data_IF_286800540753
#
_entry.id   IF_286800540753
#
_cell.length_a   1.000
_cell.length_b   1.000
_cell.length_c   1.000
_cell.angle_alpha   90.00
_cell.angle_beta   90.00
_cell.angle_gamma   90.00
#
_symmetry.space_group_name_H-M   'P 1'
#
loop_
_entity.id
_entity.type
_entity.pdbx_description
1 polymer ?
#
# COMPACT_ATOMS: atom_id res chain seq x y z
N UNK A 1 46.31 -27.82 -0.54
CA UNK A 1 45.92 -27.65 -1.67
C UNK A 1 44.54 -27.01 -1.03
N UNK A 2 44.32 -26.08 -0.70
CA UNK A 2 43.12 -25.66 -0.72
C UNK A 2 42.97 -24.22 -0.36
N UNK A 3 43.13 -22.97 -1.32
CA UNK A 3 43.70 -21.85 -0.97
C UNK A 3 43.23 -20.97 -2.72
N UNK A 4 42.68 -21.57 -3.72
CA UNK A 4 42.69 -20.64 -4.74
C UNK A 4 40.72 -20.05 -5.04
N UNK A 5 39.60 -20.82 -4.38
CA UNK A 5 38.41 -20.25 -4.34
C UNK A 5 37.84 -18.67 -3.96
N UNK A 6 38.55 -17.93 -3.25
CA UNK A 6 37.83 -16.59 -2.70
C UNK A 6 38.65 -15.55 -3.01
N UNK A 7 39.14 -15.84 -3.97
CA UNK A 7 39.88 -14.70 -5.12
C UNK A 7 39.13 -14.11 -5.77
N UNK A 8 37.90 -14.65 -6.57
CA UNK A 8 37.17 -13.67 -7.59
C UNK A 8 36.17 -13.09 -7.49
N UNK A 9 35.23 -13.32 -6.20
CA UNK A 9 34.22 -12.91 -5.46
C UNK A 9 34.99 -11.74 -4.53
N UNK A 10 36.02 -11.45 -3.86
CA UNK A 10 36.39 -10.15 -3.53
C UNK A 10 36.68 -9.04 -4.40
N UNK A 11 37.69 -9.62 -5.66
CA UNK A 11 37.72 -8.89 -6.75
C UNK A 11 36.38 -8.29 -7.52
N UNK A 12 35.53 -8.75 -7.14
CA UNK A 12 34.36 -8.15 -7.93
C UNK A 12 33.44 -7.46 -7.28
N UNK A 13 33.61 -7.87 -5.83
CA UNK A 13 32.94 -7.02 -5.16
C UNK A 13 33.57 -5.75 -4.59
N UNK A 14 35.14 -5.34 -4.76
CA UNK A 14 35.79 -4.79 -4.94
C UNK A 14 35.65 -3.93 -5.87
N UNK A 15 35.29 -4.13 -7.20
CA UNK A 15 35.00 -3.66 -8.44
C UNK A 15 33.87 -2.60 -8.31
N UNK A 16 32.70 -3.74 -7.67
CA UNK A 16 31.20 -3.48 -7.20
C UNK A 16 31.29 -1.96 -6.74
N UNK A 17 31.78 -2.03 -5.43
CA UNK A 17 31.81 -1.01 -4.33
C UNK A 17 32.79 0.18 -5.09
N UNK A 18 33.78 0.42 -5.44
CA UNK A 18 34.01 1.05 -6.37
C UNK A 18 33.50 1.77 -7.27
N UNK A 19 32.34 1.17 -8.38
CA UNK A 19 31.69 1.43 -8.87
C UNK A 19 30.54 2.49 -8.92
N UNK A 20 29.64 1.71 -7.72
CA UNK A 20 29.38 2.67 -7.11
C UNK A 20 29.26 3.72 -6.22
N UNK A 21 30.65 3.59 -5.87
CA UNK A 21 31.25 4.55 -4.74
C UNK A 21 31.54 5.81 -5.73
N UNK A 22 32.00 5.72 -7.20
CA UNK A 22 32.23 6.91 -7.96
C UNK A 22 30.72 6.56 -8.63
N UNK A 23 30.01 6.73 -9.08
CA UNK A 23 28.43 6.85 -9.62
C UNK A 23 28.18 7.58 -8.89
N UNK A 24 28.02 7.72 -6.97
CA UNK A 24 27.30 8.20 -6.02
C UNK A 24 28.18 9.89 -5.82
N UNK A 25 29.39 9.41 -6.02
CA UNK A 25 30.01 10.77 -6.39
C UNK A 25 29.53 11.87 -7.86
N UNK A 26 29.69 11.51 -8.68
CA UNK A 26 29.28 11.85 -9.97
C UNK A 26 27.74 12.48 -9.99
N UNK A 27 26.94 11.49 -9.21
CA UNK A 27 25.09 11.87 -9.38
C UNK A 27 25.91 13.21 -8.29
N UNK A 28 25.93 13.14 -7.17
CA UNK A 28 25.85 14.36 -6.26
C UNK A 28 26.40 15.33 -6.78
N UNK A 29 27.66 15.28 -7.50
CA UNK A 29 28.21 16.51 -7.73
C UNK A 29 27.24 17.30 -8.82
N UNK A 30 26.91 16.15 -9.99
CA UNK A 30 25.86 17.04 -10.72
C UNK A 30 24.58 17.39 -10.76
N UNK A 31 23.87 16.38 -9.30
CA UNK A 31 23.26 17.33 -8.57
C UNK A 31 23.34 19.01 -8.16
N UNK A 32 24.26 18.94 -7.36
CA UNK A 32 24.73 20.06 -6.97
C UNK A 32 25.08 20.91 -8.37
N UNK A 33 25.91 21.15 -9.12
CA UNK A 33 26.05 21.72 -10.08
C UNK A 33 24.69 22.08 -10.90
N UNK A 34 23.91 20.99 -11.28
CA UNK A 34 22.44 21.69 -11.89
C UNK A 34 21.11 22.47 -10.87
N UNK A 35 21.71 22.19 -9.42
CA UNK A 35 20.76 22.67 -8.41
C UNK A 35 19.78 21.75 -8.50
N UNK A 36 19.52 20.51 -8.72
CA UNK A 36 18.73 19.61 -8.33
C UNK A 36 18.39 18.86 -6.57
N UNK A 37 17.07 18.89 -6.57
CA UNK A 37 16.84 18.10 -5.12
C UNK A 37 15.38 16.86 -5.22
N UNK A 38 16.09 15.89 -4.54
CA UNK A 38 15.11 14.94 -4.42
C UNK A 38 14.29 15.15 -3.37
N UNK A 39 13.19 14.45 -3.38
CA UNK A 39 12.25 14.65 -2.22
C UNK A 39 13.15 14.14 -1.02
N UNK A 40 14.08 13.07 -0.89
CA UNK A 40 14.78 12.47 0.23
C UNK A 40 15.62 13.65 0.30
N UNK A 41 16.56 13.88 -0.60
CA UNK A 41 17.33 15.55 -0.19
C UNK A 41 16.82 16.48 0.89
N UNK A 42 15.61 16.59 0.37
CA UNK A 42 14.81 17.54 1.37
C UNK A 42 14.43 17.02 2.70
N UNK A 43 14.08 15.65 2.80
CA UNK A 43 14.30 15.08 4.08
C UNK A 43 15.38 15.01 5.02
N UNK A 44 16.52 14.81 4.43
CA UNK A 44 17.94 15.11 4.87
C UNK A 44 18.11 16.39 5.30
N UNK A 45 18.50 17.33 4.36
CA UNK A 45 18.39 18.48 4.98
C UNK A 45 17.52 19.38 5.75
N UNK A 46 16.06 19.06 6.16
CA UNK A 46 14.92 19.63 7.01
C UNK A 46 15.84 18.87 8.09
N UNK A 47 16.21 17.52 8.57
CA UNK A 47 16.68 16.37 9.36
C UNK A 47 18.10 17.37 9.90
N UNK A 48 19.02 16.98 8.97
CA UNK A 48 20.19 17.90 9.80
C UNK A 48 20.01 19.08 10.15
N UNK A 49 19.42 20.23 9.90
CA UNK A 49 18.86 21.42 10.41
C UNK A 49 18.47 21.74 11.85
N UNK A 50 17.24 20.76 11.71
CA UNK A 50 16.62 20.39 12.83
C UNK A 50 17.43 20.17 14.09
N UNK A 51 18.36 19.31 13.50
CA UNK A 51 19.35 18.71 14.60
C UNK A 51 20.25 19.82 15.30
N UNK A 52 21.08 20.52 14.11
CA UNK A 52 22.35 21.73 14.38
C UNK A 52 21.37 22.99 14.36
N UNK A 53 20.61 23.05 14.47
CA UNK A 53 20.03 24.53 14.68
C UNK A 53 18.49 24.88 15.44
N UNK A 54 19.16 24.89 16.86
CA UNK A 54 18.10 24.99 17.59
C UNK A 54 17.24 26.30 17.74
N UNK A 55 17.65 27.13 17.01
CA UNK A 55 16.58 28.48 16.55
C UNK A 55 16.03 27.70 15.62
N UNK A 56 15.72 27.34 14.89
CA UNK A 56 15.27 27.02 13.82
C UNK A 56 14.18 25.87 13.99
N UNK A 57 14.75 25.12 15.30
CA UNK A 57 13.96 24.08 15.55
C UNK A 57 13.10 24.39 16.82
N UNK A 58 12.91 25.57 17.83
CA UNK A 58 12.15 26.29 17.98
C UNK A 58 10.93 27.12 17.40
N UNK A 59 12.12 27.55 16.39
CA UNK A 59 10.49 28.45 15.74
C UNK A 59 9.85 27.61 15.06
N UNK A 60 10.01 26.06 14.50
CA UNK A 60 9.22 25.34 13.76
C UNK A 60 8.17 25.01 15.40
N UNK A 61 8.70 24.29 16.18
CA UNK A 61 8.09 23.70 17.41
C UNK A 61 6.89 25.02 17.69
N UNK A 62 7.34 26.53 17.57
CA UNK A 62 6.28 27.04 17.95
C UNK A 62 5.13 27.26 17.02
N UNK A 63 5.26 26.74 16.05
CA UNK A 63 4.18 26.63 14.60
C UNK A 63 3.13 25.86 15.21
N UNK A 64 3.65 24.54 16.00
CA UNK A 64 2.44 23.49 16.41
C UNK A 64 2.42 23.10 17.14
N UNK A 65 0.96 23.26 17.93
CA UNK A 65 0.85 22.79 19.42
C UNK A 65 0.73 21.31 19.61
N UNK A 66 0.71 20.47 19.00
CA UNK A 66 0.43 18.96 19.11
C UNK A 66 0.96 18.35 17.64
N UNK A 67 1.74 16.97 17.79
CA UNK A 67 1.49 16.38 16.50
C UNK A 67 0.92 15.40 16.76
N UNK A 68 -0.13 14.41 15.29
CA UNK A 68 -0.52 13.18 14.92
C UNK A 68 -0.17 12.95 13.51
N UNK A 69 0.70 12.01 13.62
CA UNK A 69 1.63 10.95 12.76
C UNK A 69 0.71 9.88 12.12
N UNK A 70 0.03 10.06 11.37
CA UNK A 70 -0.89 8.82 11.19
C UNK A 70 0.12 7.71 10.12
N UNK A 71 -0.56 6.25 9.76
CA UNK A 71 0.35 5.67 9.28
C UNK A 71 1.86 4.62 9.79
N UNK A 72 2.19 5.27 10.71
CA UNK A 72 2.93 5.77 11.49
C UNK A 72 4.88 3.99 11.39
N UNK A 73 3.70 3.23 11.23
CA UNK A 73 4.46 1.81 10.24
C UNK A 73 5.35 1.86 9.14
N UNK A 74 4.72 3.00 8.48
CA UNK A 74 5.84 3.73 7.02
C UNK A 74 6.38 4.77 7.15
N UNK A 75 6.80 4.79 8.20
CA UNK A 75 7.86 6.33 8.62
C UNK A 75 9.49 5.66 8.22
N UNK A 76 9.66 6.29 8.00
CA UNK A 76 11.62 6.43 7.99
C UNK A 76 12.40 6.43 8.64
N UNK A 77 13.60 6.06 8.85
CA UNK A 77 14.22 6.69 10.34
C UNK A 77 14.39 8.26 9.93
N UNK A 78 14.78 9.06 9.07
CA UNK A 78 15.06 10.57 8.88
C UNK A 78 13.98 10.94 9.35
N UNK A 79 12.40 10.77 8.71
CA UNK A 79 11.25 11.00 8.99
C UNK A 79 10.74 10.84 10.17
N UNK A 80 10.81 9.72 11.35
CA UNK A 80 11.43 9.35 12.59
C UNK A 80 11.87 10.50 13.50
N UNK A 81 13.57 10.71 12.91
CA UNK A 81 14.58 11.71 13.55
C UNK A 81 13.81 12.98 13.79
N UNK A 82 13.45 13.47 12.97
CA UNK A 82 12.69 14.66 13.00
C UNK A 82 11.61 14.89 13.90
N UNK A 83 10.90 14.04 14.03
CA UNK A 83 9.74 14.25 14.86
C UNK A 83 9.80 13.40 16.60
N UNK A 84 11.45 12.87 16.68
CA UNK A 84 11.74 12.97 17.36
C UNK A 84 12.13 14.30 18.22
N UNK A 85 12.99 14.78 17.37
CA UNK A 85 13.93 16.21 17.92
C UNK A 85 12.76 17.44 17.86
N UNK A 86 12.10 17.43 17.19
CA UNK A 86 11.00 18.49 17.05
C UNK A 86 9.45 18.11 18.34
N UNK A 87 9.39 17.08 18.95
CA UNK A 87 8.33 17.01 20.05
C UNK A 87 8.83 15.75 21.41
N UNK A 88 9.28 15.03 21.13
CA UNK A 88 9.85 13.86 22.20
C UNK A 88 10.90 14.05 22.59
N UNK A 89 12.41 15.25 22.11
CA UNK A 89 13.25 15.71 23.05
C UNK A 89 13.01 17.33 23.68
N UNK A 90 11.78 17.72 23.33
CA UNK A 90 11.39 18.84 23.73
C UNK A 90 11.66 18.91 24.80
N UNK A 91 12.81 19.72 25.46
CA UNK A 91 13.48 19.98 27.15
C UNK A 91 11.79 20.39 27.94
N UNK A 92 10.95 20.77 27.70
CA UNK A 92 9.76 21.55 27.97
C UNK A 92 8.48 20.59 28.34
N UNK A 93 8.65 19.25 27.66
CA UNK A 93 7.99 18.43 27.68
C UNK A 93 6.30 18.65 27.16
N UNK A 94 6.31 19.59 26.58
CA UNK A 94 4.97 20.90 26.55
C UNK A 94 3.86 20.19 25.41
N UNK A 95 4.49 19.42 24.11
CA UNK A 95 4.00 19.26 22.86
C UNK A 95 3.29 17.68 23.21
N UNK A 96 2.06 17.58 23.30
CA UNK A 96 1.79 16.12 22.59
C UNK A 96 1.87 15.45 21.51
N UNK A 97 2.46 14.33 21.23
CA UNK A 97 3.07 13.51 20.21
C UNK A 97 1.70 12.50 19.99
N UNK A 98 1.02 12.20 19.22
CA UNK A 98 0.59 11.03 18.54
C UNK A 98 1.24 10.22 17.12
N UNK A 99 1.36 8.75 18.06
CA UNK A 99 1.55 8.24 16.91
C UNK A 99 0.36 6.88 16.72
N UNK A 100 -0.17 7.13 15.24
CA UNK A 100 -0.99 5.82 15.18
C UNK A 100 -0.23 5.22 14.52
N UNK A 101 -0.62 3.81 14.43
CA UNK A 101 -0.18 2.93 13.05
C UNK A 101 -0.39 1.58 13.59
N UNK A 102 -0.35 0.40 12.56
CA UNK A 102 -0.13 -0.80 12.95
C UNK A 102 1.13 -1.37 12.25
N UNK A 103 1.84 -2.28 12.73
CA UNK A 103 3.29 -2.90 12.10
C UNK A 103 2.58 -3.54 11.76
N UNK A 104 1.82 -4.35 11.71
CA UNK A 104 1.63 -5.60 11.19
C UNK A 104 1.58 -4.89 9.46
N UNK A 105 0.70 -3.86 9.19
CA UNK A 105 0.24 -3.17 7.90
C UNK A 105 1.52 -2.44 7.16
N UNK A 106 2.86 -2.81 7.62
CA UNK A 106 3.74 -2.17 7.35
C UNK A 106 4.30 -3.08 5.80
N UNK A 107 4.35 -2.65 4.99
CA UNK A 107 4.49 -3.39 3.45
C UNK A 107 5.02 -2.21 2.75
N UNK A 108 5.69 -1.15 2.88
CA UNK A 108 6.67 0.01 2.66
C UNK A 108 8.41 0.24 2.19
N UNK A 109 8.72 -1.14 2.93
CA UNK A 109 10.09 -1.36 3.06
C UNK A 109 11.15 -1.02 1.85
N UNK A 110 10.62 -1.13 0.72
CA UNK A 110 10.94 -0.83 -0.77
C UNK A 110 11.10 0.71 -0.70
N UNK A 111 9.97 1.37 0.44
CA UNK A 111 10.33 3.25 0.33
C UNK A 111 10.95 3.39 1.75
N UNK A 112 12.04 2.56 2.26
CA UNK A 112 12.73 2.93 3.06
C UNK A 112 11.91 3.13 4.55
N UNK A 113 11.00 2.79 4.34
CA UNK A 113 10.10 2.31 5.87
C UNK A 113 10.59 1.25 6.43
N UNK A 114 10.97 1.57 7.57
CA UNK A 114 11.51 0.82 8.60
C UNK A 114 10.33 0.09 10.19
N UNK A 115 10.34 -1.22 9.93
CA UNK A 115 9.81 -1.46 10.83
C UNK A 115 10.47 -1.56 12.39
N UNK A 116 11.87 -1.85 12.60
CA UNK A 116 12.66 -1.47 13.62
C UNK A 116 12.47 -0.23 14.07
N UNK A 117 12.15 1.43 12.97
CA UNK A 117 11.85 2.43 13.65
C UNK A 117 10.65 2.62 14.07
N UNK A 118 9.90 1.38 13.72
CA UNK A 118 8.35 1.28 14.72
C UNK A 118 8.74 1.24 16.05
N UNK A 119 9.24 0.29 16.31
CA UNK A 119 9.79 -0.58 17.51
C UNK A 119 10.69 0.19 18.36
N UNK A 120 11.66 1.03 17.75
CA UNK A 120 12.76 1.79 18.18
C UNK A 120 11.79 2.70 19.26
N UNK A 121 10.77 3.53 18.36
CA UNK A 121 9.52 4.75 19.04
C UNK A 121 9.03 4.32 19.87
N UNK A 122 8.55 2.70 19.91
CA UNK A 122 7.47 2.24 20.50
C UNK A 122 8.35 1.92 21.80
N UNK A 123 9.73 1.50 21.69
CA UNK A 123 10.49 1.63 23.46
C UNK A 123 10.48 3.11 24.01
N UNK A 124 10.25 4.06 23.08
CA UNK A 124 10.68 5.48 23.82
C UNK A 124 9.56 6.58 24.15
N UNK A 125 8.17 5.96 24.12
CA UNK A 125 6.94 6.30 24.03
C UNK A 125 6.42 5.56 25.36
N UNK A 126 6.02 6.12 26.16
CA UNK A 126 5.81 6.16 27.65
C UNK A 126 4.34 5.98 27.75
N UNK A 127 3.12 5.74 26.69
CA UNK A 127 1.40 5.87 26.63
C UNK A 127 1.64 4.65 25.79
N UNK A 128 1.09 3.44 25.48
CA UNK A 128 0.82 2.49 24.58
C UNK A 128 -0.90 2.81 24.42
N UNK A 129 -1.04 2.62 23.62
CA UNK A 129 -2.29 1.86 23.42
C UNK A 129 -2.56 1.45 22.50
N UNK A 130 -4.13 0.62 22.61
CA UNK A 130 -4.40 -0.37 21.27
C UNK A 130 -6.28 -0.64 20.86
N UNK A 131 -6.53 -0.41 19.81
CA UNK A 131 -7.76 -0.17 19.69
C UNK A 131 -7.94 -1.68 19.50
N UNK A 132 -8.37 -2.18 20.40
CA UNK A 132 -9.16 -3.80 20.67
C UNK A 132 -10.15 -3.90 19.80
N UNK A 133 -11.00 -3.05 18.93
CA UNK A 133 -12.39 -3.07 18.56
C UNK A 133 -12.55 -2.46 17.33
N UNK A 134 -12.49 -3.86 16.56
CA UNK A 134 -13.07 -2.99 14.54
C UNK A 134 -13.95 -2.94 14.49
N UNK A 135 -14.40 -1.58 14.38
CA UNK A 135 -16.08 -0.79 13.53
C UNK A 135 -15.93 -1.23 11.77
N UNK A 136 -15.02 -2.14 11.47
CA UNK A 136 -14.90 -1.88 9.36
C UNK A 136 -15.83 -3.09 9.06
N UNK A 137 -14.86 -3.56 9.58
CA UNK A 137 -15.16 -5.48 9.22
C UNK A 137 -16.28 -6.20 9.98
N UNK A 138 -16.89 -6.97 8.86
CA UNK A 138 -18.61 -8.16 10.02
C UNK A 138 -17.42 -8.85 10.78
N UNK A 139 -18.45 -9.35 11.66
CA UNK A 139 -17.86 -10.52 12.51
C UNK A 139 -16.75 -11.44 11.81
N UNK A 140 -17.53 -12.22 10.66
CA UNK A 140 -17.15 -13.33 10.11
C UNK A 140 -15.77 -13.13 9.37
N UNK A 141 -15.48 -11.87 9.03
CA UNK A 141 -14.09 -11.47 8.23
C UNK A 141 -12.99 -11.45 9.62
N UNK A 142 -13.87 -10.70 10.59
CA UNK A 142 -12.55 -10.61 12.26
C UNK A 142 -12.35 -11.73 12.68
N UNK A 143 -13.18 -13.05 12.36
CA UNK A 143 -13.22 -14.40 12.83
C UNK A 143 -12.10 -15.14 12.22
N UNK A 144 -12.41 -14.87 10.71
CA UNK A 144 -11.26 -15.64 9.77
C UNK A 144 -9.94 -14.89 10.00
N UNK A 145 -9.87 -13.73 9.86
CA UNK A 145 -8.79 -12.86 10.41
C UNK A 145 -7.56 -13.50 11.94
N UNK A 146 -8.56 -13.35 12.84
CA UNK A 146 -7.51 -13.94 13.81
C UNK A 146 -7.81 -15.20 14.06
N UNK A 147 -8.34 -16.03 13.35
CA UNK A 147 -7.84 -17.88 13.37
C UNK A 147 -6.60 -17.72 11.97
N UNK A 148 -6.50 -16.64 11.20
CA UNK A 148 -5.65 -17.03 10.01
C UNK A 148 -4.36 -16.53 11.27
N UNK A 149 -4.28 -15.82 11.69
CA UNK A 149 -3.05 -14.95 12.04
C UNK A 149 -2.77 -15.53 13.71
N UNK A 150 -3.67 -16.36 14.31
CA UNK A 150 -3.46 -16.68 15.70
C UNK A 150 -2.46 -17.40 16.00
N UNK A 151 -1.59 -17.36 16.49
CA UNK A 151 0.07 -18.07 16.62
C UNK A 151 -0.51 -19.33 17.60
N UNK A 152 -1.20 -19.79 18.31
CA UNK A 152 -1.56 -20.81 18.91
C UNK A 152 -2.37 -21.91 17.92
N UNK A 153 -3.11 -21.20 16.94
CA UNK A 153 -4.00 -21.72 15.78
C UNK A 153 -3.12 -22.63 15.12
N UNK A 154 -4.20 -23.71 14.38
CA UNK A 154 -3.48 -24.98 13.40
C UNK A 154 -3.42 -24.00 12.28
N UNK A 155 -4.15 -23.14 12.00
CA UNK A 155 -3.89 -22.18 10.66
C UNK A 155 -2.24 -21.82 10.25
N UNK A 156 -2.46 -22.07 8.68
CA UNK A 156 -1.19 -22.12 7.65
C UNK A 156 -0.52 -20.68 8.38
N UNK A 157 -1.03 -19.61 8.94
CA UNK A 157 -0.37 -18.38 8.78
C UNK A 157 0.43 -18.43 10.23
N UNK A 158 0.26 -19.50 11.55
CA UNK A 158 0.76 -19.57 12.28
C UNK A 158 1.53 -18.28 13.39
N UNK A 159 1.32 -16.79 12.99
CA UNK A 159 1.81 -15.96 13.26
C UNK A 159 2.71 -14.98 12.56
N UNK A 160 3.26 -14.25 12.94
CA UNK A 160 4.11 -13.59 12.10
C UNK A 160 5.87 -14.16 11.81
N UNK A 161 6.24 -14.00 10.89
CA UNK A 161 7.43 -14.36 10.38
C UNK A 161 8.50 -13.32 11.45
N UNK A 162 7.84 -12.63 11.74
CA UNK A 162 9.06 -11.44 13.12
C UNK A 162 8.32 -11.83 14.22
N UNK A 163 9.51 -12.41 14.88
CA UNK A 163 9.01 -12.35 16.44
C UNK A 163 8.78 -11.34 17.14
N UNK A 164 9.51 -10.10 17.01
CA UNK A 164 8.93 -8.97 17.39
C UNK A 164 7.45 -8.21 16.98
N UNK A 165 6.75 -8.98 16.44
CA UNK A 165 5.43 -8.97 15.97
C UNK A 165 4.83 -9.80 16.81
N UNK A 166 3.85 -9.29 17.73
CA UNK A 166 3.19 -9.78 18.19
C UNK A 166 1.25 -9.93 17.55
N UNK A 167 0.49 -10.84 17.11
CA UNK A 167 -0.62 -11.13 17.15
C UNK A 167 -1.78 -10.78 18.44
N UNK A 168 -2.16 -9.85 18.58
CA UNK A 168 -3.51 -9.38 19.38
C UNK A 168 -4.93 -9.80 18.65
N UNK A 169 -5.59 -10.72 18.89
CA UNK A 169 -7.32 -11.10 18.24
C UNK A 169 -7.74 -9.64 18.73
N UNK A 170 -8.69 -9.21 17.39
CA UNK A 170 -9.86 -8.24 17.72
C UNK A 170 -10.99 -8.42 17.85
N UNK A 171 -11.57 -7.40 18.57
CA UNK A 171 -12.70 -7.81 19.13
C UNK A 171 -14.32 -7.37 17.79
N UNK A 172 -15.20 -7.53 17.35
CA UNK A 172 -15.94 -7.18 16.27
C UNK A 172 -17.23 -6.42 16.86
N UNK A 173 -17.53 -4.98 16.44
CA UNK A 173 -18.51 -4.56 16.57
C UNK A 173 -19.98 -5.24 16.05
N UNK A 174 -20.88 -5.97 16.76
CA UNK A 174 -22.03 -6.78 16.16
C UNK A 174 -23.07 -6.04 15.51
N UNK A 175 -23.05 -4.86 15.50
CA UNK A 175 -24.08 -3.76 14.91
C UNK A 175 -23.52 -4.11 12.75
N UNK A 176 -22.32 -4.57 12.98
CA UNK A 176 -22.09 -4.57 11.34
C UNK A 176 -22.85 -6.00 11.02
N UNK A 177 -23.53 -5.76 10.17
CA UNK A 177 -24.18 -7.45 9.32
C UNK A 177 -23.21 -7.85 7.83
N UNK A 178 -22.96 -8.73 7.52
CA UNK A 178 -22.97 -9.42 6.67
C UNK A 178 -23.18 -9.33 5.49
N UNK A 179 -22.80 -9.92 4.33
CA UNK A 179 -23.70 -9.17 2.95
C UNK A 179 -24.91 -10.54 3.10
N UNK A 180 -26.23 -10.09 2.74
CA UNK A 180 -27.22 -10.76 2.94
C UNK A 180 -27.70 -11.47 1.75
N UNK A 181 -27.97 -12.68 1.18
CA UNK A 181 -28.66 -12.98 -0.08
C UNK A 181 -30.54 -13.14 0.08
N UNK A 182 -30.74 -12.75 -0.27
CA UNK A 182 -32.46 -12.52 -0.21
C UNK A 182 -32.81 -14.19 -1.39
N UNK A 183 -33.22 -15.17 -0.28
CA UNK A 183 -33.92 -16.42 -1.16
C UNK A 183 -35.04 -16.47 -0.47
N UNK A 184 -36.25 -16.91 -1.28
CA UNK A 184 -37.39 -17.12 -1.25
C UNK A 184 -37.90 -16.59 0.42
N UNK A 185 -38.25 -15.15 0.25
CA UNK A 185 -38.29 -14.44 1.28
C UNK A 185 -37.36 -14.37 2.92
N UNK A 186 -36.99 -14.83 2.25
CA UNK A 186 -35.86 -15.33 3.52
C UNK A 186 -34.25 -15.18 3.22
N UNK A 187 -33.58 -14.15 4.65
CA UNK A 187 -32.37 -13.35 4.15
C UNK A 187 -31.27 -14.03 4.85
N UNK A 188 -30.31 -15.14 4.12
CA UNK A 188 -29.52 -15.84 4.08
C UNK A 188 -28.30 -15.47 4.69
N UNK A 189 -27.01 -15.32 5.40
CA UNK A 189 -25.98 -14.80 5.21
C UNK A 189 -25.14 -15.31 4.70
N UNK A 190 -24.06 -14.48 3.47
CA UNK A 190 -23.18 -15.12 2.35
C UNK A 190 -22.16 -15.43 3.36
N UNK A 191 -21.27 -16.37 2.71
CA UNK A 191 -19.26 -16.48 3.09
C UNK A 191 -19.09 -15.64 3.39
N UNK A 192 -18.16 -14.77 4.65
CA UNK A 192 -17.08 -13.77 4.94
C UNK A 192 -16.17 -14.42 3.73
N UNK A 193 -15.51 -15.39 3.53
CA UNK A 193 -14.54 -15.87 2.84
C UNK A 193 -15.26 -17.07 1.75
N UNK A 194 -14.62 -16.92 0.29
CA UNK A 194 -15.05 -17.63 -0.72
C UNK A 194 -13.47 -17.86 -1.18
N UNK A 195 -12.83 -18.83 -1.36
CA UNK A 195 -12.44 -19.23 -2.23
C UNK A 195 -12.04 -20.03 -3.83
N UNK A 196 -11.53 -19.64 -4.06
CA UNK A 196 -11.08 -20.49 -5.78
C UNK A 196 -10.08 -21.18 -5.84
N UNK A 197 -10.34 -22.48 -6.17
CA UNK A 197 -9.22 -23.22 -6.99
C UNK A 197 -9.25 -23.57 -8.03
N UNK A 198 -7.87 -23.63 -9.01
CA UNK A 198 -8.35 -24.24 -10.17
C UNK A 198 -7.85 -25.50 -10.27
N UNK A 199 -8.80 -26.69 -10.41
CA UNK A 199 -8.37 -28.19 -10.45
C UNK A 199 -7.98 -28.48 -11.74
N UNK A 200 -7.68 -27.72 -12.76
CA UNK A 200 -6.91 -28.08 -13.66
C UNK A 200 -5.56 -27.37 -13.88
N UNK A 201 -4.60 -28.73 -13.70
CA UNK A 201 -2.86 -28.41 -13.32
C UNK A 201 -2.59 -28.14 -14.39
N UNK A 202 -3.19 -28.54 -16.00
CA UNK A 202 -2.48 -28.24 -17.19
C UNK A 202 -3.00 -27.07 -17.72
N UNK A 203 -3.49 -26.02 -16.94
CA UNK A 203 -3.58 -24.58 -16.93
C UNK A 203 -2.38 -24.00 -16.11
N UNK A 204 -1.73 -24.52 -15.15
CA UNK A 204 -0.95 -24.18 -14.58
C UNK A 204 0.70 -23.59 -15.23
N UNK A 205 0.72 -23.98 -16.21
CA UNK A 205 1.88 -24.26 -17.39
C UNK A 205 1.82 -23.03 -18.22
N UNK A 206 0.72 -21.99 -18.87
CA UNK A 206 0.42 -21.24 -19.40
C UNK A 206 0.23 -20.12 -17.95
N UNK A 207 1.32 -19.44 -17.74
CA UNK A 207 0.30 -17.91 -16.75
C UNK A 207 -0.13 -16.72 -17.06
N UNK A 208 -0.70 -16.72 -18.52
CA UNK A 208 -1.46 -15.89 -19.70
C UNK A 208 -2.78 -16.64 -19.68
N UNK A 209 -2.98 -17.42 -19.74
CA UNK A 209 -4.06 -18.63 -19.76
C UNK A 209 -4.74 -18.72 -18.46
N UNK A 210 -4.26 -18.88 -17.59
CA UNK A 210 -4.20 -18.59 -15.63
C UNK A 210 -5.20 -17.25 -15.83
N UNK A 211 -4.09 -15.95 -16.42
CA UNK A 211 -5.08 -14.92 -15.50
C UNK A 211 -6.15 -14.75 -16.35
N UNK A 212 -6.53 -15.36 -17.56
CA UNK A 212 -7.59 -15.11 -18.75
C UNK A 212 -8.79 -15.65 -17.77
N UNK A 213 -8.35 -17.07 -17.05
CA UNK A 213 -9.71 -17.63 -16.61
C UNK A 213 -9.36 -17.69 -15.25
N UNK A 214 -9.21 -16.63 -14.57
CA UNK A 214 -8.92 -15.97 -13.22
C UNK A 214 -9.77 -14.59 -13.20
N UNK A 215 -9.80 -13.60 -14.41
CA UNK A 215 -10.61 -12.60 -14.97
C UNK A 215 -11.72 -12.88 -14.75
N UNK A 216 -12.12 -14.11 -15.51
CA UNK A 216 -13.54 -14.54 -16.38
C UNK A 216 -14.34 -14.68 -15.12
N UNK A 217 -13.62 -15.87 -14.17
CA UNK A 217 -14.08 -16.27 -12.89
C UNK A 217 -14.44 -15.08 -11.88
N UNK A 218 -13.80 -14.09 -11.52
CA UNK A 218 -13.76 -12.74 -10.89
C UNK A 218 -14.84 -12.15 -11.71
N UNK A 219 -15.27 -12.08 -12.71
CA UNK A 219 -16.20 -11.46 -13.40
C UNK A 219 -17.78 -12.00 -13.68
N UNK A 220 -17.39 -13.17 -13.56
CA UNK A 220 -18.74 -14.23 -13.68
C UNK A 220 -19.07 -13.75 -12.01
N UNK A 221 -18.19 -14.61 -10.87
CA UNK A 221 -19.16 -14.15 -9.49
C UNK A 221 -19.24 -12.83 -8.97
N UNK A 222 -19.11 -11.51 -9.54
CA UNK A 222 -19.33 -10.31 -9.66
C UNK A 222 -20.75 -10.07 -9.90
N UNK A 223 -21.35 -10.17 -11.57
CA UNK A 223 -22.50 -10.47 -12.40
C UNK A 223 -23.48 -11.40 -11.28
N UNK A 224 -22.91 -12.54 -11.10
CA UNK A 224 -23.57 -13.23 -10.23
C UNK A 224 -24.20 -12.45 -8.84
N UNK A 225 -23.37 -11.93 -8.25
CA UNK A 225 -23.42 -11.39 -6.80
C UNK A 225 -24.50 -9.88 -7.08
N UNK A 226 -24.48 -9.29 -8.55
CA UNK A 226 -25.16 -8.39 -8.72
C UNK A 226 -26.49 -8.51 -9.63
N UNK A 227 -26.49 -9.53 -9.94
CA UNK A 227 -27.65 -10.05 -10.76
C UNK A 227 -28.66 -11.03 -9.23
N UNK A 228 -28.17 -11.84 -8.69
CA UNK A 228 -29.24 -12.43 -7.66
C UNK A 228 -29.40 -10.87 -6.54
N UNK A 229 -30.44 -10.83 -5.44
CA UNK A 229 -30.85 -9.95 -4.60
C UNK A 229 -29.76 -9.99 -3.44
N UNK A 230 -28.68 -9.64 -3.61
CA UNK A 230 -27.60 -9.64 -2.34
C UNK A 230 -28.08 -8.25 -1.89
N UNK A 231 -27.89 -7.61 -0.19
CA UNK A 231 -27.84 -6.69 0.35
C UNK A 231 -26.53 -6.54 1.20
N UNK A 232 -26.37 -5.34 0.93
CA UNK A 232 -25.30 -4.51 1.64
C UNK A 232 -25.91 -3.70 2.50
N UNK A 233 -25.58 -3.63 3.69
CA UNK A 233 -26.21 -2.45 4.96
C UNK A 233 -27.65 -2.46 4.51
N UNK A 234 -28.36 -2.95 3.89
CA UNK A 234 -30.49 -3.14 3.82
C UNK A 234 -30.57 -2.70 2.39
N UNK A 235 -29.70 -2.48 1.91
CA UNK A 235 -29.69 -1.94 0.25
C UNK A 235 -29.10 -2.93 -0.61
N UNK A 236 -29.87 -3.09 -1.80
CA UNK A 236 -29.05 -3.80 -2.81
C UNK A 236 -27.52 -3.38 -3.17
N UNK A 237 -26.99 -4.48 -3.12
CA UNK A 237 -25.57 -4.59 -3.85
C UNK A 237 -24.78 -4.28 -5.00
N UNK A 238 -24.75 -2.95 -4.96
CA UNK A 238 -24.01 -2.28 -6.27
C UNK A 238 -22.31 -2.50 -6.61
N UNK A 239 -21.94 -2.48 -8.10
CA UNK A 239 -20.52 -2.18 -8.59
C UNK A 239 -19.72 -1.54 -7.68
N UNK A 240 -20.03 -0.45 -7.28
CA UNK A 240 -19.52 0.48 -6.11
C UNK A 240 -19.27 0.19 -5.02
N UNK A 241 -19.54 -1.12 -4.24
CA UNK A 241 -19.43 -1.42 -3.15
C UNK A 241 -18.35 -2.35 -3.33
N UNK A 242 -18.08 -2.83 -4.56
CA UNK A 242 -17.17 -3.90 -4.76
C UNK A 242 -15.87 -3.49 -5.02
N UNK A 243 -14.64 -3.97 -4.07
CA UNK A 243 -13.17 -3.38 -4.43
C UNK A 243 -12.67 -4.85 -4.96
N UNK A 244 -11.42 -4.41 -6.57
CA UNK A 244 -10.95 -5.45 -6.90
C UNK A 244 -9.55 -5.02 -6.71
N UNK A 245 -8.23 -5.77 -6.02
CA UNK A 245 -7.25 -5.92 -5.84
C UNK A 245 -6.66 -6.88 -6.51
N UNK A 246 -5.56 -5.93 -7.62
CA UNK A 246 -4.14 -7.13 -8.08
C UNK A 246 -3.15 -6.89 -7.83
N UNK A 247 -2.17 -7.55 -8.28
CA UNK A 247 -1.01 -7.01 -7.60
C UNK A 247 -0.19 -6.58 -9.23
N UNK A 248 -0.98 -6.28 -10.24
CA UNK A 248 -0.02 -5.40 -11.49
C UNK A 248 -1.44 -5.05 -11.98
N UNK A 249 -0.66 -3.76 -12.93
CA UNK A 249 -1.84 -3.25 -13.77
C UNK A 249 -2.90 -4.20 -14.66
N UNK A 250 -1.79 -4.71 -15.52
CA UNK A 250 -2.16 -5.57 -16.57
C UNK A 250 -3.27 -6.74 -16.04
N UNK A 251 -3.21 -6.99 -14.57
CA UNK A 251 -4.22 -8.10 -14.01
C UNK A 251 -5.15 -6.96 -14.37
N UNK A 252 -5.19 -5.60 -13.79
CA UNK A 252 -6.89 -4.98 -13.69
C UNK A 252 -7.43 -4.94 -15.02
N UNK A 253 -6.45 -4.87 -16.16
CA UNK A 253 -7.18 -4.25 -17.52
C UNK A 253 -7.54 -5.71 -17.81
N UNK A 254 -7.11 -6.63 -17.85
CA UNK A 254 -7.74 -8.07 -18.05
C UNK A 254 -9.42 -8.34 -16.93
N UNK A 255 -9.01 -8.00 -15.90
CA UNK A 255 -10.24 -8.05 -15.17
C UNK A 255 -11.55 -6.89 -15.25
N UNK A 256 -10.71 -5.57 -16.03
CA UNK A 256 -11.93 -4.49 -16.61
C UNK A 256 -12.26 -4.90 -18.55
N UNK A 257 -11.63 -5.64 -18.65
CA UNK A 257 -11.97 -6.24 -19.94
C UNK A 257 -13.20 -7.51 -19.46
N UNK A 258 -13.25 -8.27 -18.62
CA UNK A 258 -14.24 -9.16 -18.56
C UNK A 258 -15.67 -8.31 -18.05
N UNK A 259 -15.48 -7.80 -17.19
CA UNK A 259 -16.74 -6.83 -16.48
C UNK A 259 -17.56 -6.04 -17.82
N UNK A 260 -16.13 -5.47 -18.82
CA UNK A 260 -17.15 -4.60 -19.51
C UNK A 260 -17.87 -5.16 -20.72
N UNK A 261 -17.58 -6.26 -20.97
CA UNK A 261 -17.66 -7.13 -21.36
C UNK A 261 -19.83 -7.75 -21.25
N UNK A 262 -19.73 -7.93 -19.53
CA UNK A 262 -20.40 -8.37 -18.92
C UNK A 262 -21.48 -6.53 -18.41
N UNK A 263 -21.28 -5.39 -19.30
CA UNK A 263 -21.85 -4.66 -19.20
C UNK A 263 -21.64 -3.69 -17.83
N UNK A 264 -20.93 -4.08 -16.68
CA UNK A 264 -20.23 -3.90 -15.56
C UNK A 264 -19.44 -2.73 -15.63
N UNK A 265 -19.83 -1.17 -15.25
CA UNK A 265 -19.17 -0.18 -15.06
C UNK A 265 -17.82 -0.18 -13.80
N UNK A 266 -16.70 -0.02 -14.09
CA UNK A 266 -15.55 -0.14 -13.52
C UNK A 266 -15.06 0.97 -13.10
N UNK A 267 -14.42 1.38 -11.87
CA UNK A 267 -13.58 2.56 -12.03
C UNK A 267 -11.71 2.03 -12.08
N UNK A 268 -10.77 1.95 -12.30
CA UNK A 268 -9.84 2.20 -12.06
C UNK A 268 -8.66 3.32 -11.55
N UNK A 269 -8.69 3.16 -10.20
CA UNK A 269 -8.18 4.37 -9.18
C UNK A 269 -6.44 4.05 -9.85
N UNK A 270 -6.17 5.25 -10.63
CA UNK A 270 -4.38 5.27 -11.52
C UNK A 270 -4.22 6.73 -11.14
N UNK A 271 -2.80 6.85 -10.78
CA UNK A 271 -2.08 8.13 -10.41
C UNK A 271 -2.41 8.66 -12.20
N UNK A 272 -2.71 8.49 -13.52
CA UNK A 272 -2.26 8.20 -14.08
C UNK A 272 -2.99 9.60 -14.58
N UNK A 273 -2.09 10.85 -15.49
CA UNK A 273 -2.62 12.17 -15.67
C UNK A 273 -3.61 11.67 -16.77
N UNK A 274 -4.99 12.59 -16.55
CA UNK A 274 -5.94 12.37 -17.60
C UNK A 274 -5.38 13.08 -19.14
N UNK A 275 -4.53 13.84 -19.14
CA UNK A 275 -3.83 14.70 -20.14
C UNK A 275 -2.81 13.43 -20.92
N UNK A 276 -2.22 12.97 -20.17
CA UNK A 276 -1.78 11.61 -21.07
C UNK A 276 -2.55 10.34 -21.72
N UNK A 277 -3.85 10.29 -21.19
CA UNK A 277 -4.80 9.48 -21.71
C UNK A 277 -4.78 9.42 -23.29
N UNK A 278 -5.28 8.42 -23.85
CA UNK A 278 -5.31 7.94 -25.30
C UNK A 278 -6.29 9.08 -25.83
N UNK A 279 -7.37 8.83 -25.06
CA UNK A 279 -8.70 10.07 -25.41
C UNK A 279 -8.08 11.01 -25.33
N UNK A 280 -7.24 11.51 -24.25
CA UNK A 280 -6.62 13.02 -24.49
C UNK A 280 -5.96 13.43 -25.58
N UNK A 281 -5.09 12.49 -26.05
CA UNK A 281 -4.20 12.68 -27.12
C UNK A 281 -5.27 12.43 -28.37
N UNK A 282 -6.32 12.05 -28.53
CA UNK A 282 -7.26 11.66 -29.81
C UNK A 282 -8.03 13.46 -30.11
N UNK A 283 -8.38 13.56 -28.62
CA UNK A 283 -8.92 15.05 -28.54
C UNK A 283 -8.03 15.99 -28.83
N UNK A 284 -7.00 15.97 -28.25
CA UNK A 284 -5.94 16.94 -28.85
C UNK A 284 -5.65 17.01 -30.22
N UNK A 285 -5.60 16.09 -30.99
CA UNK A 285 -5.61 15.92 -32.58
C UNK A 285 -6.57 16.38 -33.73
N UNK A 286 -7.28 16.10 -32.52
CA UNK A 286 -8.59 16.87 -33.58
C UNK A 286 -9.13 18.33 -32.99
N UNK A 287 -8.58 18.76 -31.83
CA UNK A 287 -8.58 19.99 -31.37
C UNK A 287 -7.54 20.99 -32.26
N UNK A 288 -6.45 20.37 -32.94
CA UNK A 288 -5.03 20.56 -33.52
C UNK A 288 -5.38 20.84 -35.27
N UNK A 289 -6.47 19.61 -35.43
CA UNK A 289 -7.04 19.56 -36.33
C UNK A 289 -7.83 20.74 -36.97
N UNK A 290 -9.00 21.13 -36.11
CA UNK A 290 -10.11 22.14 -35.87
C UNK A 290 -8.79 23.96 -36.02
N UNK A 291 -7.57 23.79 -35.32
CA UNK A 291 -7.17 25.46 -35.06
C UNK A 291 -6.41 25.51 -36.87
N UNK A 292 -6.05 23.67 -37.18
CA UNK A 292 -5.39 24.51 -38.57
C UNK A 292 -5.50 23.49 -39.33
N UNK A 293 -6.92 23.60 -40.14
CA UNK A 293 -7.44 22.67 -41.05
C UNK A 293 -6.49 22.55 -42.36
N UNK A 294 -5.40 22.90 -42.56
CA UNK A 294 -4.64 22.42 -44.11
C UNK A 294 -3.24 22.08 -43.40
N UNK A 295 -2.77 21.55 -41.99
CA UNK A 295 -2.26 20.95 -42.27
C UNK A 295 -2.63 19.09 -41.74
N UNK A 296 -2.53 18.98 -43.14
CA UNK A 296 -3.03 17.17 -44.10
C UNK A 296 -2.17 15.90 -43.13
N UNK A 297 -1.62 16.45 -41.78
CA UNK A 297 -0.95 15.31 -40.91
C UNK A 297 -1.91 15.31 -39.96
N UNK A 298 -2.93 16.08 -39.55
CA UNK A 298 -3.76 16.25 -38.95
C UNK A 298 -5.18 15.46 -38.89
N UNK A 299 -5.84 15.21 -40.23
CA UNK A 299 -6.56 15.02 -41.05
C UNK A 299 -6.34 13.15 -41.45
#
# INVERSE_FOLDING_TARGET
>A
MKDSEHEPEEETNQFFNTFIDQATTLYEKNKKDERLFTFDDLLIEAEERIVKDPEFTKAIQNLYGAALIDEFQDTDPIQYSIFKHLFLDDPEGSKPVIFVGDPKQSIYRFRNASLETYLLAKNEINNLYQLVKNYRSTPGIIAGVNEYFNPEGKGPGGGFLNQALTYSPVQFNKKKLPLLLEKNGKLEPLPSFAFWSNADTKALSNAEALRDMEAIAIAEEIESLLKENVLYEGRRLRPSDIAILVAKRFHADKVIEQLRKRGIRTLRSSNENVLCSKEAHELKSVLEAMYDPRDTRLV
#
